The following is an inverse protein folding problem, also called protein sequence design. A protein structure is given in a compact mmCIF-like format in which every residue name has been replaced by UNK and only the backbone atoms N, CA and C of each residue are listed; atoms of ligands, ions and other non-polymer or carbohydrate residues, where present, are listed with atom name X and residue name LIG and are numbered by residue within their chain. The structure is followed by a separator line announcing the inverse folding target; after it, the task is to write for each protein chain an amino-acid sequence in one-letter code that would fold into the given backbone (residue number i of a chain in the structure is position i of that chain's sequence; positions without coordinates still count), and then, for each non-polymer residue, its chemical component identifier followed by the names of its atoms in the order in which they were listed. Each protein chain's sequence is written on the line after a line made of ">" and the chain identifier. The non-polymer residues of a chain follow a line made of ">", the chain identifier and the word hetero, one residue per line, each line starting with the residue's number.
data_IF_229331184983
#
_entry.id   IF_229331184983
#
_cell.length_a   1.000
_cell.length_b   1.000
_cell.length_c   1.000
_cell.angle_alpha   90.00
_cell.angle_beta   90.00
_cell.angle_gamma   90.00
#
_symmetry.space_group_name_H-M   'P 1'
#
loop_
_entity.id
_entity.type
_entity.pdbx_description
1 polymer ?
#
# COMPACT_ATOMS: atom_id res chain seq x y z
N UNK A 1 11.23 -2.35 -0.16
CA UNK A 1 11.87 -1.72 -1.48
C UNK A 1 10.56 -2.80 -2.50
N UNK A 2 10.05 -1.98 -3.54
CA UNK A 2 9.05 -2.53 -4.72
C UNK A 2 9.89 -4.18 -5.19
N UNK A 3 10.75 -4.27 -4.55
CA UNK A 3 11.12 -5.66 -4.65
C UNK A 3 11.81 -6.38 -5.89
N UNK A 4 11.73 -5.20 -6.80
CA UNK A 4 12.56 -4.95 -7.59
C UNK A 4 13.58 -3.91 -8.02
N UNK A 5 14.45 -4.20 -8.43
CA UNK A 5 15.74 -2.93 -8.07
C UNK A 5 15.41 -1.79 -9.36
N UNK A 6 14.64 -2.72 -10.50
CA UNK A 6 14.90 -1.76 -11.76
C UNK A 6 13.22 -0.88 -11.01
N UNK A 7 12.58 -0.65 -10.11
CA UNK A 7 11.36 -0.08 -10.36
C UNK A 7 11.27 1.01 -8.50
N UNK A 8 12.28 1.76 -8.37
CA UNK A 8 12.28 2.57 -7.06
C UNK A 8 10.85 3.71 -7.14
N UNK A 9 9.51 2.94 -6.93
CA UNK A 9 8.63 4.01 -6.86
C UNK A 9 8.46 4.33 -5.42
N UNK A 10 8.16 5.69 -4.98
CA UNK A 10 8.08 6.10 -3.86
C UNK A 10 6.71 7.01 -4.04
N UNK A 11 5.71 6.44 -3.39
CA UNK A 11 4.44 7.01 -3.46
C UNK A 11 4.76 7.95 -2.08
N UNK A 12 4.07 9.37 -2.28
CA UNK A 12 3.89 10.29 -1.43
C UNK A 12 2.51 10.62 -1.12
N UNK A 13 1.76 10.66 0.50
CA UNK A 13 0.59 11.04 0.62
C UNK A 13 0.39 12.42 1.05
N UNK A 14 -0.87 12.99 0.19
CA UNK A 14 -0.51 14.79 0.69
C UNK A 14 -2.33 14.45 1.39
N UNK A 15 -2.16 14.98 2.62
CA UNK A 15 -3.51 14.95 3.16
C UNK A 15 -4.46 16.58 3.21
N UNK A 16 -4.03 17.34 2.00
CA UNK A 16 -4.05 18.80 1.91
C UNK A 16 -3.14 19.35 3.45
N UNK A 17 -3.73 20.80 3.24
CA UNK A 17 -2.90 21.38 4.17
C UNK A 17 -1.49 21.71 4.89
N UNK A 18 -0.47 20.92 3.20
CA UNK A 18 0.97 21.02 4.07
C UNK A 18 1.37 20.24 4.81
N UNK A 19 0.53 18.90 4.92
CA UNK A 19 0.19 18.13 5.94
C UNK A 19 0.65 16.83 4.72
N UNK A 20 2.18 16.08 4.87
CA UNK A 20 2.25 15.03 3.78
C UNK A 20 3.29 13.84 4.84
N UNK A 21 3.01 13.09 4.29
CA UNK A 21 3.70 11.48 4.20
C UNK A 21 4.71 11.57 3.66
N UNK A 22 5.84 12.19 3.69
CA UNK A 22 6.88 11.91 2.74
C UNK A 22 7.19 10.73 2.47
N UNK A 23 6.79 9.32 2.67
CA UNK A 23 7.29 8.32 1.83
C UNK A 23 6.34 7.69 2.39
N UNK A 24 6.04 6.64 1.50
CA UNK A 24 5.31 5.38 1.73
C UNK A 24 6.55 4.05 1.24
N UNK A 25 7.32 3.41 1.45
CA UNK A 25 7.95 2.50 1.04
C UNK A 25 6.99 1.15 0.43
N UNK A 26 7.10 1.11 -0.78
CA UNK A 26 6.40 -0.21 -1.52
C UNK A 26 7.71 -1.51 -0.88
N UNK A 27 7.09 -3.05 -0.82
CA UNK A 27 7.44 -4.07 -0.97
C UNK A 27 7.43 -4.94 -2.36
N UNK A 28 8.47 -5.71 -2.83
CA UNK A 28 8.12 -6.38 -3.54
C UNK A 28 8.52 -8.03 -3.85
N UNK A 29 8.85 -8.85 -4.45
CA UNK A 29 8.84 -10.04 -4.85
C UNK A 29 9.85 -10.84 -3.71
N UNK A 30 10.52 -10.51 -3.23
CA UNK A 30 11.26 -11.00 -2.00
C UNK A 30 10.25 -10.54 -0.83
N UNK A 31 9.53 -10.23 -0.35
CA UNK A 31 8.65 -10.31 0.82
C UNK A 31 7.98 -10.86 1.13
N UNK A 32 7.79 -11.39 2.43
CA UNK A 32 7.08 -12.35 2.92
C UNK A 32 5.14 -12.45 2.49
N UNK A 33 4.53 -12.87 2.50
CA UNK A 33 3.16 -12.83 2.35
C UNK A 33 2.49 -12.94 1.19
N UNK A 34 1.41 -12.29 0.36
CA UNK A 34 0.77 -12.32 -0.72
C UNK A 34 1.20 -10.71 -1.44
N UNK A 35 1.56 -10.83 -2.58
CA UNK A 35 2.06 -9.91 -3.60
C UNK A 35 0.87 -10.30 -5.06
N UNK A 36 0.56 -9.11 -5.88
CA UNK A 36 0.28 -9.32 -7.00
C UNK A 36 1.32 -9.11 -7.46
N UNK A 37 2.02 -10.02 -8.15
CA UNK A 37 3.19 -10.83 -9.18
C UNK A 37 3.03 -10.19 -10.54
N UNK A 38 1.79 -10.06 -10.89
CA UNK A 38 1.63 -9.77 -12.46
C UNK A 38 1.58 -7.82 -12.63
N UNK A 39 0.85 -7.34 -11.68
CA UNK A 39 0.96 -6.07 -11.35
C UNK A 39 2.20 -5.26 -10.84
N UNK A 40 2.98 -6.08 -10.24
CA UNK A 40 4.25 -5.54 -10.19
C UNK A 40 5.56 -5.72 -11.40
N UNK A 41 5.32 -6.57 -12.05
CA UNK A 41 5.59 -7.30 -13.06
C UNK A 41 5.39 -6.03 -14.43
N UNK A 42 4.47 -5.05 -14.78
CA UNK A 42 3.39 -4.20 -15.20
C UNK A 42 4.07 -2.91 -14.80
N UNK A 43 4.34 -2.41 -13.86
CA UNK A 43 5.14 -1.57 -13.06
C UNK A 43 6.25 -1.76 -13.52
N UNK A 44 7.33 -2.31 -13.18
CA UNK A 44 8.54 -2.67 -13.21
C UNK A 44 8.91 -2.26 -14.75
N UNK A 45 8.32 -2.31 -15.99
CA UNK A 45 8.03 -2.20 -17.16
C UNK A 45 7.86 -0.56 -17.56
N UNK A 46 6.83 -0.27 -17.11
CA UNK A 46 6.06 1.21 -17.29
C UNK A 46 6.20 1.72 -16.47
N UNK A 47 6.67 1.88 -15.26
CA UNK A 47 6.32 2.50 -13.52
C UNK A 47 4.93 2.82 -13.28
N UNK A 48 4.75 3.16 -12.10
CA UNK A 48 3.71 3.17 -11.53
C UNK A 48 3.11 5.07 -12.05
N UNK A 49 2.24 5.22 -12.79
CA UNK A 49 2.02 6.73 -12.99
C UNK A 49 1.74 7.60 -12.28
N UNK A 50 2.89 8.65 -12.90
CA UNK A 50 2.98 9.79 -12.03
C UNK A 50 1.28 11.11 -12.20
N UNK A 51 1.21 11.11 -11.08
CA UNK A 51 -0.04 12.48 -10.87
C UNK A 51 -0.84 12.24 -9.57
N UNK A 52 -1.88 13.05 -9.73
CA UNK A 52 -2.78 12.85 -8.51
C UNK A 52 -3.51 11.92 -8.19
N UNK A 53 -3.76 11.23 -7.28
CA UNK A 53 -4.39 10.18 -7.02
C UNK A 53 -5.63 10.42 -6.01
N UNK A 54 -6.63 10.36 -6.14
CA UNK A 54 -7.60 10.52 -4.74
C UNK A 54 -7.86 8.92 -3.94
N UNK A 55 -7.94 9.46 -2.93
CA UNK A 55 -8.34 8.04 -1.68
C UNK A 55 -9.57 7.78 -1.98
N UNK A 56 -9.88 6.76 -2.49
CA UNK A 56 -11.66 5.72 -2.77
C UNK A 56 -12.20 4.81 -1.41
N UNK A 57 -13.43 4.94 -1.71
CA UNK A 57 -13.81 3.79 -0.64
C UNK A 57 -13.70 2.11 -1.31
N UNK A 58 -14.22 1.69 -0.58
CA UNK A 58 -14.15 0.28 -1.70
C UNK A 58 -15.41 0.14 -2.60
N UNK A 59 -15.63 -0.21 -3.55
CA UNK A 59 -16.48 -0.24 -4.17
C UNK A 59 -17.52 -1.31 -3.69
N UNK A 60 -19.17 -1.17 -4.00
CA UNK A 60 -19.92 -1.26 -3.15
C UNK A 60 -20.02 -2.80 -3.59
N UNK A 61 -20.05 -3.39 -5.21
CA UNK A 61 -19.71 -5.04 -4.85
C UNK A 61 -18.53 -5.74 -5.01
N UNK A 62 -17.31 -5.19 -4.17
CA UNK A 62 -16.11 -6.19 -3.67
C UNK A 62 -16.81 -6.44 -2.21
N UNK A 63 -18.03 -5.76 -1.67
CA UNK A 63 -18.36 -6.70 -0.21
C UNK A 63 -16.93 -6.70 0.58
N UNK A 64 -16.40 -5.36 0.83
CA UNK A 64 -15.36 -5.26 1.53
C UNK A 64 -16.11 -5.15 3.12
N UNK A 65 -15.36 -5.42 4.29
CA UNK A 65 -15.29 -6.51 5.15
C UNK A 65 -15.66 -4.75 6.27
N UNK A 66 -15.40 -3.96 5.88
CA UNK A 66 -14.89 -2.68 6.93
C UNK A 66 -15.43 -1.19 5.84
N UNK A 67 -16.03 -0.14 6.25
CA UNK A 67 -16.61 0.76 5.28
C UNK A 67 -15.41 1.70 5.60
N UNK A 68 -14.62 1.54 6.28
CA UNK A 68 -13.66 2.84 6.88
C UNK A 68 -12.08 2.20 6.67
N UNK A 69 -11.03 2.95 6.72
CA UNK A 69 -9.96 2.50 6.36
C UNK A 69 -9.04 1.66 7.80
N UNK A 70 -8.67 0.57 7.99
CA UNK A 70 -8.07 0.63 9.07
C UNK A 70 -6.52 -0.03 8.69
N UNK A 71 -5.26 -0.16 9.61
CA UNK A 71 -3.99 -0.70 9.74
C UNK A 71 -4.36 -2.27 9.42
N UNK A 72 -5.14 -2.80 9.75
CA UNK A 72 -4.84 -4.49 8.47
C UNK A 72 -5.86 -4.05 7.19
N UNK A 73 -6.00 -2.89 6.90
CA UNK A 73 -6.79 -2.91 5.67
C UNK A 73 -6.16 -2.95 4.43
N UNK A 74 -6.82 -2.34 3.13
CA UNK A 74 -6.47 -1.87 1.93
C UNK A 74 -6.69 -0.25 2.12
N UNK A 75 -5.85 0.65 1.63
CA UNK A 75 -6.23 2.19 1.08
C UNK A 75 -6.17 2.29 -0.27
N UNK A 76 -7.16 2.59 -0.76
CA UNK A 76 -7.77 2.44 -2.12
C UNK A 76 -7.15 3.64 -3.09
N UNK A 77 -6.56 4.05 -4.26
CA UNK A 77 -6.15 5.17 -4.73
C UNK A 77 -6.72 5.07 -6.49
N UNK A 78 -7.30 6.39 -6.66
CA UNK A 78 -8.46 6.30 -7.89
C UNK A 78 -7.35 7.35 -8.73
N UNK A 79 -6.34 7.14 -9.87
CA UNK A 79 -5.96 8.67 -10.38
C UNK A 79 -6.66 9.54 -10.99
N UNK A 80 -6.52 10.81 -10.97
CA UNK A 80 -7.14 12.13 -11.29
C UNK A 80 -7.26 12.19 -12.86
N UNK A 81 -5.89 11.89 -13.26
CA UNK A 81 -5.47 12.06 -15.14
C UNK A 81 -6.17 10.77 -16.02
N UNK A 82 -6.46 11.42 -16.85
CA UNK A 82 -6.75 10.22 -17.86
C UNK A 82 -5.96 9.44 -18.44
N UNK A 83 -4.65 10.17 -18.30
CA UNK A 83 -4.04 9.26 -19.18
C UNK A 83 -3.39 7.84 -18.15
N UNK A 84 -3.40 8.04 -16.83
CA UNK A 84 -3.20 7.19 -15.20
C UNK A 84 -4.18 6.27 -15.43
N UNK A 85 -5.54 6.66 -15.70
CA UNK A 85 -6.40 6.32 -15.43
C UNK A 85 -6.81 5.03 -16.67
N UNK A 86 -6.17 5.44 -17.59
CA UNK A 86 -6.46 4.75 -18.88
C UNK A 86 -4.86 3.58 -19.34
N UNK A 87 -3.62 3.71 -18.52
CA UNK A 87 -3.10 2.62 -18.10
C UNK A 87 -3.39 1.56 -16.84
N UNK A 88 -3.84 1.86 -15.94
CA UNK A 88 -5.13 1.16 -14.89
C UNK A 88 -5.31 0.21 -15.70
N UNK A 89 -6.28 1.25 -16.31
CA UNK A 89 -7.54 0.33 -17.46
C UNK A 89 -6.92 -1.04 -17.74
N UNK A 90 -5.78 -0.54 -18.69
CA UNK A 90 -4.89 -1.37 -19.67
C UNK A 90 -4.52 -2.73 -18.87
N UNK A 91 -4.06 -2.21 -17.29
CA UNK A 91 -3.59 -3.30 -16.67
C UNK A 91 -4.72 -4.12 -16.04
N UNK A 92 -5.79 -3.78 -16.49
CA UNK A 92 -7.22 -4.44 -15.66
C UNK A 92 -7.30 -4.10 -14.23
N UNK A 93 -6.76 -3.03 -13.97
CA UNK A 93 -7.07 -2.13 -12.12
C UNK A 93 -8.18 -1.15 -13.00
N UNK A 94 -8.57 -0.77 -11.65
CA UNK A 94 -9.55 0.25 -11.27
C UNK A 94 -8.84 1.53 -10.29
N UNK A 95 -7.61 1.28 -10.08
CA UNK A 95 -6.74 2.38 -9.11
C UNK A 95 -5.57 1.15 -8.41
N UNK A 96 -4.77 2.00 -7.73
CA UNK A 96 -3.88 1.41 -7.07
C UNK A 96 -4.55 1.07 -5.51
N UNK A 97 -4.14 -0.31 -4.94
CA UNK A 97 -4.42 -0.12 -3.48
C UNK A 97 -2.92 -0.13 -2.35
N UNK A 98 -2.73 0.39 -1.38
CA UNK A 98 -1.80 0.03 -0.63
C UNK A 98 -2.06 -0.87 0.46
N UNK A 99 -1.78 -1.95 1.01
CA UNK A 99 -2.22 -2.76 2.01
C UNK A 99 -0.44 -3.52 2.52
N UNK A 100 -0.73 -3.57 3.89
CA UNK A 100 0.16 -4.47 4.50
C UNK A 100 0.66 -6.18 4.06
N UNK A 101 1.57 -6.64 4.85
CA UNK A 101 1.26 -7.80 5.29
C UNK A 101 0.17 -8.75 5.76
N UNK A 102 0.20 -7.72 7.09
CA UNK A 102 -0.94 -8.16 8.28
C UNK A 102 -2.48 -7.90 7.11
N UNK A 103 -2.49 -8.48 6.19
CA UNK A 103 -3.75 -7.69 5.87
C UNK A 103 -5.16 -8.49 6.36
N UNK A 104 -5.64 -8.44 7.45
CA UNK A 104 -6.67 -9.29 7.90
C UNK A 104 -7.47 -8.44 8.39
N UNK A 105 -8.68 -7.28 7.75
CA UNK A 105 -9.01 -6.37 8.64
C UNK A 105 -10.27 -6.70 9.63
N UNK A 106 -10.76 -8.07 9.72
CA UNK A 106 -11.65 -8.53 10.39
C UNK A 106 -10.96 -10.11 11.21
N UNK A 107 -10.36 -10.87 10.64
CA UNK A 107 -10.04 -11.98 11.10
C UNK A 107 -9.34 -12.51 12.48
N UNK A 108 -8.39 -11.81 12.35
CA UNK A 108 -7.74 -11.60 13.73
C UNK A 108 -9.50 -11.54 15.34
N UNK A 109 -10.05 -11.15 14.90
CA UNK A 109 -11.26 -10.62 15.58
C UNK A 109 -12.04 -12.06 15.89
N UNK A 110 -12.56 -12.21 14.56
CA UNK A 110 -13.13 -13.74 13.96
C UNK A 110 -12.68 -14.84 14.89
N UNK A 111 -11.35 -15.04 14.82
CA UNK A 111 -11.15 -16.43 15.30
C UNK A 111 -9.28 -16.42 15.70
N UNK A 112 -8.95 -17.26 16.47
CA UNK A 112 -7.51 -16.55 17.21
C UNK A 112 -6.48 -17.89 16.25
N UNK A 113 -7.42 -18.46 15.17
CA UNK A 113 -6.82 -19.85 14.69
C UNK A 113 -5.91 -19.24 13.33
N UNK A 114 -4.66 -18.99 13.19
CA UNK A 114 -3.58 -18.78 12.20
C UNK A 114 -3.91 -18.82 10.85
N UNK A 115 -4.52 -20.28 10.50
CA UNK A 115 -4.81 -21.14 9.32
C UNK A 115 -5.90 -20.14 8.92
N UNK A 116 -7.34 -20.07 9.80
CA UNK A 116 -8.30 -19.82 9.38
C UNK A 116 -8.06 -17.88 8.96
N UNK A 117 -7.27 -17.54 9.55
CA UNK A 117 -6.53 -15.77 9.41
C UNK A 117 -5.93 -16.17 7.87
N UNK A 118 -5.50 -16.88 7.75
CA UNK A 118 -4.60 -16.91 6.74
C UNK A 118 -5.32 -17.18 5.21
N UNK A 119 -6.32 -17.92 5.66
CA UNK A 119 -7.54 -18.46 4.53
C UNK A 119 -8.07 -16.77 3.87
N UNK A 120 -9.00 -16.25 5.15
CA UNK A 120 -9.63 -15.19 4.91
C UNK A 120 -8.37 -14.61 4.18
N UNK A 121 -7.59 -13.98 4.66
CA UNK A 121 -6.60 -13.05 4.58
C UNK A 121 -6.10 -13.34 2.98
N UNK A 122 -6.24 -14.13 2.55
CA UNK A 122 -5.93 -14.78 0.96
C UNK A 122 -7.42 -14.40 0.38
N UNK A 123 -8.20 -14.59 0.31
CA UNK A 123 -9.27 -14.32 -0.48
C UNK A 123 -9.72 -12.81 -0.65
N UNK A 124 -9.57 -11.72 0.55
CA UNK A 124 -9.91 -10.46 0.38
C UNK A 124 -8.58 -10.29 -0.30
N UNK A 125 -7.46 -10.82 0.03
CA UNK A 125 -5.88 -10.21 -1.15
C UNK A 125 -6.78 -10.68 -2.83
N UNK A 126 -7.19 -11.71 -2.74
CA UNK A 126 -7.82 -12.11 -4.01
C UNK A 126 -8.28 -11.12 -4.83
N UNK A 127 -9.66 -10.75 -3.92
CA UNK A 127 -10.56 -10.24 -3.99
C UNK A 127 -9.83 -8.10 -4.72
N UNK A 128 -8.82 -7.87 -3.84
CA UNK A 128 -8.24 -6.77 -3.44
C UNK A 128 -7.24 -6.38 -5.01
N UNK A 129 -6.68 -7.79 -5.46
CA UNK A 129 -5.74 -7.76 -6.69
C UNK A 129 -6.75 -7.67 -8.10
N UNK A 130 -7.86 -8.66 -8.19
CA UNK A 130 -8.60 -8.61 -9.19
C UNK A 130 -9.28 -7.08 -9.75
N UNK A 131 -9.04 -5.85 -9.06
CA UNK A 131 -9.98 -4.71 -9.19
C UNK A 131 -8.93 -3.73 -9.27
N UNK A 132 -8.00 -3.87 -8.49
CA UNK A 132 -6.93 -2.73 -7.66
C UNK A 132 -5.53 -3.93 -7.90
N UNK A 133 -4.60 -2.60 -8.39
CA UNK A 133 -3.02 -2.64 -8.77
C UNK A 133 -2.50 -2.64 -6.84
N UNK A 134 -2.56 -3.68 -6.35
CA UNK A 134 -2.55 -4.36 -4.54
C UNK A 134 -0.70 -3.92 -4.59
N UNK A 135 -0.26 -3.08 -4.56
CA UNK A 135 0.84 -2.58 -3.75
C UNK A 135 1.27 -2.65 -2.33
N UNK A 136 2.06 -3.36 -2.03
CA UNK A 136 2.37 -3.83 -0.68
C UNK A 136 3.53 -2.59 0.34
N UNK A 137 3.11 -2.87 1.13
CA UNK A 137 4.04 -1.57 2.39
C UNK A 137 4.09 -2.26 3.47
N UNK A 138 5.00 -2.00 4.27
CA UNK A 138 5.39 -3.00 5.56
C UNK A 138 4.41 -2.51 6.72
N UNK A 139 3.57 -3.66 7.48
CA UNK A 139 3.42 -3.42 8.76
C UNK A 139 3.47 -2.24 9.04
N UNK A 140 5.00 -1.79 9.57
CA UNK A 140 5.14 -0.74 10.09
C UNK A 140 4.79 0.77 9.51
N UNK A 141 5.56 0.71 8.15
CA UNK A 141 4.87 1.88 7.68
C UNK A 141 3.34 1.49 7.18
N UNK A 142 2.60 1.13 7.32
CA UNK A 142 1.27 0.65 7.79
C UNK A 142 0.32 1.08 8.61
N UNK A 143 0.82 0.84 10.02
CA UNK A 143 0.64 1.33 11.02
C UNK A 143 1.32 2.97 11.55
N UNK A 144 2.04 3.87 10.60
CA UNK A 144 2.23 4.66 10.92
C UNK A 144 1.26 5.63 9.67
N UNK A 145 1.06 4.57 8.84
CA UNK A 145 0.19 5.53 7.60
C UNK A 145 -1.28 5.70 7.96
N UNK A 146 -1.55 4.57 8.71
CA UNK A 146 -2.94 4.58 9.02
C UNK A 146 -3.06 6.02 10.33
N UNK A 147 -2.36 6.05 11.14
CA UNK A 147 -2.17 7.16 12.22
C UNK A 147 -2.04 8.13 11.62
N UNK A 148 -1.37 8.61 10.21
CA UNK A 148 -1.41 9.55 9.12
C UNK A 148 -2.67 10.06 9.15
N UNK A 149 -3.72 9.00 8.57
CA UNK A 149 -4.84 8.98 8.43
C UNK A 149 -5.56 9.37 9.31
N UNK A 150 -5.65 8.50 10.48
CA UNK A 150 -6.70 8.81 11.06
C UNK A 150 -6.48 10.19 11.66
N UNK A 151 -5.35 10.92 11.74
CA UNK A 151 -5.17 12.29 11.97
C UNK A 151 -5.49 13.40 11.46
N UNK A 152 -5.46 13.04 9.89
CA UNK A 152 -5.68 14.04 9.21
C UNK A 152 -6.71 13.72 8.03
N UNK A 153 -7.90 13.29 8.55
CA UNK A 153 -8.88 13.10 7.63
C UNK A 153 -9.83 13.55 8.38
N UNK A 154 -10.28 14.57 8.05
CA UNK A 154 -11.77 15.21 8.55
C UNK A 154 -12.77 14.52 7.55
N UNK A 155 -14.12 14.87 7.89
CA UNK A 155 -15.16 13.94 7.52
C UNK A 155 -15.20 14.98 5.62
N UNK A 156 -15.32 13.96 4.94
CA UNK A 156 -15.66 14.32 3.21
C UNK A 156 -14.55 14.91 2.68
N UNK A 157 -12.84 14.78 3.10
CA UNK A 157 -12.15 15.59 2.56
C UNK A 157 -11.35 14.56 1.46
N UNK A 158 -11.41 15.25 0.51
CA UNK A 158 -10.58 13.96 -1.11
C UNK A 158 -9.08 14.27 -0.56
N UNK A 159 -8.32 13.31 0.19
CA UNK A 159 -6.94 12.94 0.27
C UNK A 159 -6.19 12.94 -1.16
N UNK A 160 -5.20 13.78 -1.67
CA UNK A 160 -4.45 13.28 -2.82
C UNK A 160 -2.86 12.80 -2.83
N UNK A 161 -3.02 12.25 -3.29
CA UNK A 161 -2.03 10.84 -3.38
C UNK A 161 -0.93 11.40 -4.59
N UNK A 162 0.09 11.69 -4.45
CA UNK A 162 1.39 12.11 -5.55
C UNK A 162 1.89 11.10 -5.83
N UNK A 163 1.97 10.55 -7.29
CA UNK A 163 3.22 9.55 -7.51
C UNK A 163 4.40 10.43 -8.04
N UNK A 164 5.71 10.12 -7.64
CA UNK A 164 6.91 10.34 -8.33
C UNK A 164 7.71 9.66 -8.54
N UNK A 165 8.85 9.50 -9.60
CA UNK A 165 9.91 8.65 -9.76
C UNK A 165 10.79 9.17 -9.00
N UNK A 166 11.54 8.59 -8.61
CA UNK A 166 13.00 8.88 -7.84
C UNK A 166 13.77 7.61 -8.28
N UNK A 167 15.16 7.83 -8.40
CA UNK A 167 16.08 6.99 -9.16
C UNK A 167 16.37 5.79 -7.53
N UNK A 168 17.25 4.81 -8.15
CA UNK A 168 17.20 3.68 -7.35
C UNK A 168 18.20 3.74 -6.28
N UNK A 169 19.20 4.89 -6.38
CA UNK A 169 19.98 4.79 -4.71
C UNK A 169 19.27 5.65 -4.20
N UNK A 170 18.01 6.17 -4.66
CA UNK A 170 17.81 7.45 -3.86
C UNK A 170 16.63 6.70 -2.97
N UNK A 171 16.05 5.85 -3.35
CA UNK A 171 14.92 4.66 -2.99
C UNK A 171 15.49 4.09 -1.97
N UNK A 172 16.47 3.23 -2.43
CA UNK A 172 17.43 2.26 -1.33
C UNK A 172 17.68 3.36 -0.18
N UNK A 173 18.14 4.39 -0.08
CA UNK A 173 18.86 4.97 0.89
C UNK A 173 17.65 5.50 1.85
N UNK A 174 16.46 5.98 0.82
CA UNK A 174 15.40 6.38 2.02
C UNK A 174 14.35 5.30 2.79
N UNK A 175 14.55 3.98 1.56
CA UNK A 175 13.39 3.19 2.26
C UNK A 175 14.21 1.62 2.79
N UNK A 176 15.72 2.12 3.23
CA UNK A 176 16.51 0.95 3.92
C UNK A 176 15.70 1.29 5.37
N UNK A 177 15.46 -0.34 6.05
CA UNK A 177 15.31 -0.58 7.47
C UNK A 177 15.99 0.26 8.10
N UNK A 178 15.19 0.88 9.19
CA UNK A 178 16.17 1.79 10.57
C UNK A 178 16.86 0.85 10.76
N UNK A 179 18.22 1.01 10.79
CA UNK A 179 19.30 0.62 11.69
C UNK A 179 19.35 0.98 13.43
N UNK A 180 18.61 0.09 13.63
CA UNK A 180 18.21 -0.29 15.06
C UNK A 180 19.91 -0.19 16.07
N UNK A 181 20.10 0.63 16.26
CA UNK A 181 21.45 0.48 17.20
C UNK A 181 20.73 -0.02 18.43
N UNK A 182 21.29 -1.44 18.48
CA UNK A 182 21.37 -1.96 19.52
C UNK A 182 21.80 -1.37 20.72
N UNK A 183 21.22 -1.39 21.55
CA UNK A 183 21.53 -0.48 23.30
C UNK A 183 22.78 -1.32 23.72
N UNK A 184 24.16 -0.83 23.78
CA UNK A 184 25.35 -2.08 24.04
C UNK A 184 24.78 -2.54 25.27
N UNK A 185 25.17 -3.73 25.78
CA UNK A 185 24.44 -4.67 26.05
C UNK A 185 22.98 -5.36 26.58
N UNK A 186 22.78 -5.28 25.68
CA UNK A 186 20.99 -6.17 25.24
C UNK A 186 21.84 -7.40 25.18
N UNK A 187 21.60 -8.83 26.24
CA UNK A 187 21.49 -9.72 25.78
C UNK A 187 21.16 -10.74 24.73
N UNK A 188 21.14 -11.77 24.20
CA UNK A 188 21.37 -12.70 23.06
C UNK A 188 20.20 -13.62 23.18
N UNK A 189 19.10 -13.19 23.14
CA UNK A 189 17.72 -14.49 22.72
C UNK A 189 18.02 -14.98 21.21
#
# INVERSE_FOLDING_TARGET
>A
MTGNEEFPGVVRVYAGTGKKMGRVCLLGLEAKGSIDLDFIMTLSEQGIPEGDYQVSKAFTEEMWPTSSFSANGALRLVPQSESALEFLRTAGKQGLALHARDFYPLAGKMTDNPKMIRFFSNQLFERLAERWGALRISNWDMGRFHDFYRRNTESDQQWKVEVKASGLEAVKNICAPLKVQRKPGGELE
#
